data_IF_219799159229
#
_entry.id   IF_219799159229
#
_cell.length_a   1.000
_cell.length_b   1.000
_cell.length_c   1.000
_cell.angle_alpha   90.00
_cell.angle_beta   90.00
_cell.angle_gamma   90.00
#
_symmetry.space_group_name_H-M   'P 1'
#
loop_
_entity.id
_entity.type
_entity.pdbx_description
1 polymer ?
#
# COMPACT_ATOMS: atom_id res chain seq x y z
N UNK A 1 14.98 5.70 -4.14
CA UNK A 1 15.24 4.79 -4.77
C UNK A 1 14.02 3.78 -4.99
N UNK A 2 14.19 2.83 -6.13
CA UNK A 2 12.80 1.66 -5.66
C UNK A 2 13.12 0.58 -5.56
N UNK A 3 12.57 -0.25 -4.96
CA UNK A 3 13.10 -1.70 -4.65
C UNK A 3 11.96 -3.14 -5.44
N UNK A 4 11.79 -3.77 -5.88
CA UNK A 4 10.96 -4.48 -5.95
C UNK A 4 11.25 -5.64 -4.20
N UNK A 5 10.06 -5.62 -3.65
CA UNK A 5 10.54 -6.95 -2.52
C UNK A 5 9.97 -8.44 -2.84
N UNK A 6 8.59 -8.51 -3.78
CA UNK A 6 8.46 -9.68 -4.21
C UNK A 6 7.19 -9.52 -5.08
N UNK A 7 7.35 -10.37 -6.18
CA UNK A 7 6.53 -10.16 -7.48
C UNK A 7 5.48 -10.96 -7.25
N UNK A 8 5.31 -11.99 -6.49
CA UNK A 8 4.26 -13.02 -6.71
C UNK A 8 3.38 -12.74 -5.09
N UNK A 9 2.10 -13.33 -5.72
CA UNK A 9 1.18 -13.12 -4.41
C UNK A 9 1.55 -13.80 -3.16
N UNK A 10 1.39 -13.10 -2.15
CA UNK A 10 1.48 -13.56 -0.35
C UNK A 10 -0.09 -13.15 0.17
N UNK A 11 -0.08 -13.84 0.94
CA UNK A 11 -1.49 -13.77 1.87
C UNK A 11 -1.01 -13.02 3.23
N UNK A 12 -2.21 -11.98 3.20
CA UNK A 12 -2.08 -11.01 4.09
C UNK A 12 -2.99 -10.84 5.24
N UNK A 13 -2.44 -11.08 6.32
CA UNK A 13 -3.65 -11.01 7.52
C UNK A 13 -3.87 -9.54 8.18
N UNK A 14 -4.99 -8.93 8.01
CA UNK A 14 -5.54 -7.45 8.79
C UNK A 14 -6.74 -7.45 9.48
N UNK A 15 -6.24 -6.80 10.90
CA UNK A 15 -6.91 -6.84 11.91
C UNK A 15 -7.12 -5.25 12.02
N UNK A 16 -8.76 -5.23 12.60
CA UNK A 16 -8.99 -4.08 12.85
C UNK A 16 -9.38 -3.33 14.47
N UNK A 17 -9.37 -1.81 14.67
CA UNK A 17 -9.33 -1.56 15.56
C UNK A 17 -10.53 -2.10 16.55
N UNK A 18 -11.74 -2.30 15.42
CA UNK A 18 -13.17 -3.05 16.65
C UNK A 18 -13.58 -3.97 14.64
N UNK A 19 -13.91 -5.44 14.73
CA UNK A 19 -14.20 -6.23 14.01
C UNK A 19 -13.60 -7.26 14.13
N UNK A 20 -13.97 -8.26 13.40
CA UNK A 20 -13.02 -9.42 12.87
C UNK A 20 -11.81 -8.93 11.68
N UNK A 21 -11.07 -9.95 12.07
CA UNK A 21 -9.87 -10.51 10.89
C UNK A 21 -9.60 -10.71 10.02
N UNK A 22 -9.15 -10.56 9.20
CA UNK A 22 -9.42 -10.94 7.26
C UNK A 22 -7.97 -11.88 7.20
N UNK A 23 -8.06 -12.90 6.67
CA UNK A 23 -6.85 -13.43 6.43
C UNK A 23 -6.91 -13.99 4.93
N UNK A 24 -8.22 -13.34 4.08
CA UNK A 24 -8.70 -14.27 2.83
C UNK A 24 -8.08 -13.23 1.69
N UNK A 25 -7.21 -12.13 1.94
CA UNK A 25 -6.68 -11.08 0.79
C UNK A 25 -5.32 -11.44 0.68
N UNK A 26 -4.81 -11.38 -0.90
CA UNK A 26 -3.58 -11.24 -1.49
C UNK A 26 -2.87 -10.66 -2.00
N UNK A 27 -1.94 -10.07 -1.63
CA UNK A 27 -0.99 -8.63 -1.68
C UNK A 27 -0.27 -9.11 -3.14
N UNK A 28 0.20 -8.52 -4.04
CA UNK A 28 1.22 -8.96 -4.92
C UNK A 28 2.27 -7.55 -5.32
N UNK A 29 3.16 -8.19 -5.94
CA UNK A 29 3.83 -6.57 -6.57
C UNK A 29 4.26 -5.94 -5.16
N UNK A 30 5.48 -6.47 -4.27
CA UNK A 30 5.44 -5.43 -2.67
C UNK A 30 6.66 -4.97 -2.96
N UNK A 31 7.03 -3.34 -3.30
CA UNK A 31 7.69 -2.42 -3.93
C UNK A 31 7.67 -1.66 -2.73
N UNK A 32 8.94 -1.24 -2.59
CA UNK A 32 9.39 0.07 -1.81
C UNK A 32 10.28 0.74 -2.22
N UNK A 33 9.53 2.21 -2.36
CA UNK A 33 9.92 3.31 -2.66
C UNK A 33 10.59 4.19 -1.70
N UNK A 34 12.31 4.10 -1.54
CA UNK A 34 12.85 4.81 -0.33
C UNK A 34 13.47 6.51 -0.83
N UNK A 35 12.34 7.57 -0.03
CA UNK A 35 12.60 9.00 -0.16
C UNK A 35 13.63 9.68 0.61
N UNK A 36 15.04 9.61 0.76
CA UNK A 36 15.75 10.14 1.84
C UNK A 36 15.46 9.16 3.24
N UNK A 37 14.73 10.04 4.04
CA UNK A 37 14.12 9.03 5.42
C UNK A 37 12.81 8.31 5.17
N UNK A 38 12.36 8.85 4.29
CA UNK A 38 10.78 8.04 4.02
C UNK A 38 10.79 6.82 3.46
N UNK A 39 10.51 5.09 3.81
CA UNK A 39 10.03 4.28 3.09
C UNK A 39 8.22 3.89 3.10
N UNK A 40 7.87 3.51 1.44
CA UNK A 40 6.90 3.79 1.40
C UNK A 40 6.75 2.14 0.71
N UNK A 41 6.11 1.35 1.43
CA UNK A 41 6.05 0.07 1.11
C UNK A 41 4.38 -0.20 0.21
N UNK A 42 4.34 -0.42 -1.33
CA UNK A 42 3.20 -0.24 -1.53
C UNK A 42 3.00 -1.79 -1.99
N UNK A 43 1.47 -2.12 -1.62
CA UNK A 43 1.44 -3.82 -1.98
C UNK A 43 -0.13 -3.87 -2.94
N UNK A 44 0.04 -4.43 -3.98
CA UNK A 44 -1.63 -4.70 -4.97
C UNK A 44 -2.42 -5.42 -4.87
N UNK A 45 -3.37 -4.88 -4.20
CA UNK A 45 -4.59 -5.72 -4.18
C UNK A 45 -5.44 -5.75 -4.87
N UNK A 46 -5.38 -5.10 -6.11
CA UNK A 46 -6.58 -5.49 -7.68
C UNK A 46 -7.06 -6.39 -8.07
N UNK A 47 -5.74 -7.66 -7.75
CA UNK A 47 -6.22 -8.92 -7.91
C UNK A 47 -7.40 -9.92 -7.17
N UNK A 48 -7.80 -9.16 -6.36
CA UNK A 48 -8.71 -9.56 -4.86
C UNK A 48 -10.55 -9.62 -5.67
N UNK A 49 -10.52 -8.27 -6.71
CA UNK A 49 -11.04 -7.92 -7.41
C UNK A 49 -11.67 -8.47 -8.46
N UNK A 50 -10.55 -9.10 -9.34
CA UNK A 50 -11.00 -9.99 -10.28
C UNK A 50 -11.65 -11.31 -10.62
N UNK A 51 -11.70 -11.46 -9.52
CA UNK A 51 -12.94 -13.05 -8.61
C UNK A 51 -13.95 -12.86 -10.17
N UNK A 52 -14.25 -13.99 -10.67
CA UNK A 52 -15.78 -14.28 -11.24
C UNK A 52 -16.59 -14.46 -10.17
N UNK A 53 -16.32 -15.27 -8.98
CA UNK A 53 -17.36 -15.65 -7.85
C UNK A 53 -17.17 -14.29 -7.16
N UNK A 54 -18.25 -13.48 -7.02
CA UNK A 54 -18.44 -12.63 -6.34
C UNK A 54 -18.72 -13.07 -4.30
N UNK A 55 -18.76 -14.20 -4.17
CA UNK A 55 -18.79 -15.00 -2.98
C UNK A 55 -17.98 -15.23 -2.76
N UNK A 56 -17.14 -15.50 -3.74
CA UNK A 56 -15.56 -15.74 -2.69
C UNK A 56 -14.84 -14.80 -1.40
N UNK A 57 -14.45 -15.57 -0.59
CA UNK A 57 -13.95 -14.88 0.39
C UNK A 57 -12.90 -13.56 0.13
N UNK A 58 -12.35 -13.99 -0.38
CA UNK A 58 -10.92 -13.15 -1.03
C UNK A 58 -11.88 -11.70 -1.77
N UNK A 59 -12.55 -11.80 -2.23
CA UNK A 59 -13.86 -10.74 -2.76
C UNK A 59 -14.14 -9.64 -1.98
N UNK A 60 -14.96 -10.70 -0.73
CA UNK A 60 -15.84 -10.12 0.46
C UNK A 60 -14.93 -9.66 1.44
N UNK A 61 -14.01 -9.72 1.34
CA UNK A 61 -13.16 -9.40 2.55
C UNK A 61 -12.05 -8.16 1.77
N UNK A 62 -11.63 -8.25 0.22
CA UNK A 62 -11.27 -6.48 -0.18
C UNK A 62 -12.25 -5.73 -0.27
N UNK A 63 -13.76 -6.02 -0.24
CA UNK A 63 -15.12 -5.18 -0.34
C UNK A 63 -15.10 -4.87 0.82
N UNK A 64 -14.80 -5.88 2.31
CA UNK A 64 -15.08 -5.57 3.24
C UNK A 64 -14.34 -4.17 3.71
N UNK A 65 -12.51 -4.32 3.71
CA UNK A 65 -11.61 -3.65 3.68
C UNK A 65 -11.53 -2.24 3.00
N UNK A 66 -11.76 -2.26 2.07
CA UNK A 66 -12.53 -0.77 1.43
C UNK A 66 -13.03 0.18 2.30
N UNK A 67 -14.34 -0.37 2.62
CA UNK A 67 -15.16 0.39 3.72
C UNK A 67 -14.84 0.70 5.15
N UNK A 68 -13.99 -0.64 5.39
CA UNK A 68 -13.65 -0.21 6.90
C UNK A 68 -11.81 0.07 7.15
N UNK A 69 -11.27 0.32 5.93
CA UNK A 69 -9.79 0.69 6.28
C UNK A 69 -8.89 1.78 7.14
N UNK A 70 -10.57 2.63 7.51
CA UNK A 70 -9.47 3.46 8.58
C UNK A 70 -9.84 2.85 10.06
N UNK A 71 -10.44 1.77 10.11
CA UNK A 71 -10.52 1.31 11.14
C UNK A 71 -9.17 0.24 11.32
N UNK A 72 -8.64 0.11 10.24
CA UNK A 72 -7.10 -0.61 10.08
C UNK A 72 -6.05 -0.87 11.17
N UNK A 73 -5.60 -1.81 12.05
CA UNK A 73 -4.73 -1.57 12.93
C UNK A 73 -3.23 -2.06 13.03
N UNK A 74 -3.36 -2.80 11.91
CA UNK A 74 -2.03 -3.69 11.44
C UNK A 74 -2.44 -4.67 10.23
N UNK A 75 -1.44 -4.94 9.43
CA UNK A 75 -1.37 -5.65 8.20
C UNK A 75 0.12 -6.47 8.72
N UNK A 76 -0.44 -7.96 8.58
CA UNK A 76 0.42 -8.83 8.58
C UNK A 76 1.19 -9.76 7.41
N UNK A 77 2.15 -10.08 7.03
CA UNK A 77 2.63 -10.62 5.88
C UNK A 77 3.79 -11.88 6.27
N UNK A 78 3.07 -12.63 5.95
CA UNK A 78 4.21 -14.34 6.80
C UNK A 78 5.51 -14.59 5.66
N UNK A 79 5.57 -13.36 4.56
CA UNK A 79 6.81 -14.16 3.47
C UNK A 79 7.81 -13.35 4.32
N UNK A 80 9.24 -14.10 4.48
CA UNK A 80 10.46 -13.95 4.73
C UNK A 80 11.40 -13.19 3.84
N UNK A 81 10.88 -13.47 2.52
CA UNK A 81 11.46 -12.64 1.82
C UNK A 81 11.21 -11.16 1.91
N UNK A 82 9.87 -10.87 1.49
CA UNK A 82 9.08 -9.57 2.32
C UNK A 82 10.40 -8.81 3.46
N UNK A 83 9.85 -9.59 4.67
CA UNK A 83 11.09 -9.55 5.59
C UNK A 83 12.03 -8.90 5.09
N UNK A 84 12.57 -9.64 5.03
CA UNK A 84 14.40 -9.52 5.09
C UNK A 84 14.78 -8.30 4.01
N UNK A 85 13.83 -8.04 2.62
CA UNK A 85 14.57 -7.22 2.33
C UNK A 85 13.98 -5.84 2.75
N UNK A 86 12.72 -5.84 3.19
CA UNK A 86 12.30 -4.41 3.86
C UNK A 86 13.48 -4.04 5.40
N UNK A 87 13.57 -4.77 6.28
CA UNK A 87 14.85 -5.23 7.52
C UNK A 87 16.20 -4.05 6.65
N UNK A 88 16.51 -4.80 5.56
CA UNK A 88 17.65 -4.41 5.60
C UNK A 88 17.64 -3.03 4.44
N UNK A 89 16.63 -2.28 3.85
CA UNK A 89 16.54 -1.43 3.46
C UNK A 89 15.92 -0.29 4.74
N UNK A 90 15.65 -0.78 5.54
CA UNK A 90 14.87 0.25 6.97
C UNK A 90 16.59 0.25 7.97
N UNK A 91 17.84 -0.77 7.39
CA UNK A 91 18.69 -0.53 8.50
C UNK A 91 19.81 0.45 7.82
N UNK A 92 19.60 0.76 6.89
CA UNK A 92 20.18 1.33 5.66
C UNK A 92 19.89 3.16 5.30
N UNK A 93 18.84 3.56 6.14
CA UNK A 93 18.66 4.48 6.27
C UNK A 93 18.53 5.34 7.98
N UNK A 94 19.03 6.77 7.81
CA UNK A 94 19.15 6.93 9.37
C UNK A 94 17.54 7.60 9.82
N UNK A 95 17.47 7.42 10.68
CA UNK A 95 16.28 7.78 11.51
C UNK A 95 14.91 7.63 10.55
N UNK A 96 14.75 6.32 9.97
CA UNK A 96 13.87 5.68 8.95
C UNK A 96 11.99 6.08 9.46
N UNK A 97 11.44 6.76 8.77
CA UNK A 97 10.03 6.42 8.98
C UNK A 97 9.16 5.57 7.71
N UNK A 98 8.05 4.93 8.15
CA UNK A 98 7.52 3.63 6.94
C UNK A 98 6.21 4.44 7.02
N UNK A 99 5.95 4.72 5.53
CA UNK A 99 4.13 4.68 5.31
C UNK A 99 3.91 2.78 4.17
N UNK A 100 2.54 2.48 4.40
CA UNK A 100 2.19 1.84 3.51
C UNK A 100 1.24 2.39 2.46
N UNK A 101 1.09 2.00 1.23
CA UNK A 101 0.34 2.21 0.42
C UNK A 101 -0.32 0.90 -0.10
N UNK A 102 -2.14 0.48 -0.20
CA UNK A 102 -2.55 -0.59 -0.28
C UNK A 102 -3.22 0.16 -1.76
N UNK A 103 -3.22 -0.68 -2.93
CA UNK A 103 -3.88 -0.47 -3.89
C UNK A 103 -4.39 -0.93 -4.53
N UNK A 104 -6.12 -0.48 -4.65
CA UNK A 104 -7.45 -1.30 -5.24
C UNK A 104 -7.16 -1.22 -6.33
N UNK A 105 -6.11 -0.69 -7.29
CA UNK A 105 -6.28 -0.28 -8.91
C UNK A 105 -7.72 0.71 -8.60
N UNK A 106 -8.74 0.49 -10.07
CA UNK A 106 -9.25 1.40 -10.18
C UNK A 106 -10.22 2.08 -8.81
N UNK A 107 -10.15 1.32 -8.29
CA UNK A 107 -11.03 1.41 -6.60
C UNK A 107 -10.08 2.50 -5.46
N UNK A 108 -9.08 3.11 -6.14
CA UNK A 108 -8.50 3.95 -4.99
C UNK A 108 -7.17 3.34 -4.44
N UNK A 109 -6.69 4.14 -3.49
CA UNK A 109 -5.55 3.20 -3.12
C UNK A 109 -5.46 4.12 -1.37
N UNK A 110 -5.13 3.43 -0.64
CA UNK A 110 -5.50 4.12 1.10
C UNK A 110 -3.68 3.99 1.31
N UNK A 111 -3.16 5.47 1.83
CA UNK A 111 -1.85 5.48 2.50
C UNK A 111 -2.17 5.27 3.86
N UNK A 112 -0.98 4.71 4.78
CA UNK A 112 -1.07 4.77 6.41
C UNK A 112 0.54 5.24 6.78
N UNK A 113 0.54 5.54 7.66
CA UNK A 113 2.12 6.32 8.27
C UNK A 113 1.94 4.70 9.45
N UNK A 114 2.95 3.77 9.36
CA UNK A 114 3.41 2.50 10.33
C UNK A 114 4.22 2.69 10.68
N UNK A 115 4.41 1.80 12.03
CA UNK A 115 5.64 1.19 12.37
C UNK A 115 6.09 -0.95 12.26
N UNK A 116 7.27 -0.86 11.60
CA UNK A 116 7.26 -2.18 11.30
C UNK A 116 7.94 -3.00 12.26
N UNK A 117 6.69 -4.35 12.24
CA UNK A 117 7.69 -5.35 13.83
C UNK A 117 7.68 -6.16 13.29
N UNK A 118 9.19 -6.89 13.27
CA UNK A 118 9.68 -8.69 12.99
C UNK A 118 8.68 -9.29 13.68
N UNK A 119 7.86 -10.25 12.92
CA UNK A 119 7.64 -11.31 13.53
C UNK A 119 8.84 -12.95 14.03
N UNK A 120 8.36 -13.20 15.38
CA UNK A 120 9.28 -14.43 15.65
C UNK A 120 9.14 -15.83 14.81
N UNK A 121 8.05 -15.91 14.54
CA UNK A 121 8.18 -17.19 13.32
C UNK A 121 8.35 -16.72 12.00
N UNK A 122 8.88 -15.78 11.61
CA UNK A 122 8.99 -15.07 10.13
C UNK A 122 7.47 -14.31 10.18
N UNK A 123 7.73 -13.67 9.04
CA UNK A 123 7.03 -12.40 8.30
C UNK A 123 6.97 -11.10 9.41
N UNK A 124 6.34 -10.46 8.37
CA UNK A 124 6.31 -8.60 8.84
C UNK A 124 5.22 -8.22 9.37
N UNK A 125 4.54 -7.37 10.43
CA UNK A 125 3.53 -7.03 10.95
C UNK A 125 4.08 -5.26 10.85
N UNK A 126 2.63 -4.64 10.25
CA UNK A 126 2.65 -3.03 9.87
C UNK A 126 1.85 -2.61 11.09
N UNK A 127 2.00 -2.24 12.00
CA UNK A 127 1.35 -1.32 12.70
C UNK A 127 0.84 -0.20 12.26
N UNK A 128 -0.31 0.06 12.00
CA UNK A 128 -0.94 1.26 11.69
C UNK A 128 -1.21 2.55 12.53
N UNK A 129 0.00 3.53 12.88
CA UNK A 129 -0.39 4.71 13.54
C UNK A 129 -1.26 5.68 12.99
N UNK A 130 -1.32 6.03 11.70
CA UNK A 130 -2.51 6.89 11.01
C UNK A 130 -2.71 6.43 9.86
N UNK A 131 -3.84 7.15 9.37
CA UNK A 131 -4.51 6.94 8.20
C UNK A 131 -4.07 8.34 7.52
N UNK A 132 -3.42 8.09 6.52
CA UNK A 132 -3.20 9.43 6.05
C UNK A 132 -3.50 9.94 4.52
N UNK A 133 -4.26 10.97 4.61
CA UNK A 133 -4.61 11.41 3.16
C UNK A 133 -3.86 11.49 2.02
N UNK A 134 -4.13 10.99 0.96
CA UNK A 134 -3.17 11.07 -0.38
C UNK A 134 -3.77 12.90 -0.30
N UNK A 135 -2.55 13.95 -0.50
CA UNK A 135 -2.55 15.12 -1.39
C UNK A 135 -2.97 14.03 -2.48
N UNK A 136 -4.20 14.91 -2.59
CA UNK A 136 -4.80 14.28 -3.90
C UNK A 136 -3.59 15.52 -5.37
N UNK A 137 -3.35 14.55 -5.74
CA UNK A 137 -1.98 14.53 -7.06
C UNK A 137 -2.54 16.29 -7.09
N UNK A 138 -1.68 16.96 -6.63
CA UNK A 138 -1.74 18.80 -6.94
C UNK A 138 -0.59 19.10 -8.01
N UNK A 139 -0.94 18.48 -9.53
CA UNK A 139 -0.42 18.47 -10.68
C UNK A 139 -2.03 18.37 -12.19
N UNK A 140 -2.93 19.29 -12.00
CA UNK A 140 -3.08 19.58 -12.86
C UNK A 140 -2.91 20.69 -13.83
N UNK A 141 -1.87 20.41 -14.47
CA UNK A 141 -1.69 20.94 -16.02
C UNK A 141 -2.17 23.03 -15.71
N UNK A 142 -1.84 23.67 -15.45
CA UNK A 142 -1.47 25.19 -15.93
C UNK A 142 -1.42 25.23 -17.50
N UNK A 143 -2.73 24.90 -17.86
CA UNK A 143 -2.95 25.56 -19.55
C UNK A 143 -2.52 26.85 -19.50
N UNK A 144 -1.12 26.94 -20.17
CA UNK A 144 -0.45 27.88 -20.52
C UNK A 144 -1.50 28.47 -21.93
N UNK A 145 -1.78 29.46 -22.15
CA UNK A 145 -2.72 29.87 -22.98
C UNK A 145 -1.97 29.61 -24.54
N UNK A 146 -1.98 29.81 -25.32
CA UNK A 146 -1.42 29.61 -26.82
C UNK A 146 -1.42 31.28 -27.18
N UNK A 147 -0.56 32.10 -26.94
CA UNK A 147 -0.22 33.50 -27.72
C UNK A 147 -0.95 32.87 -29.44
N UNK A 148 -1.93 33.45 -29.57
CA UNK A 148 -2.45 33.94 -31.13
C UNK A 148 -2.06 35.03 -31.26
N UNK A 149 -0.62 35.17 -31.79
CA UNK A 149 0.31 36.38 -32.68
C UNK A 149 -0.47 35.64 -34.19
N UNK A 150 -1.56 36.63 -34.32
CA UNK A 150 -1.80 36.78 -36.22
C UNK A 150 -1.56 38.29 -36.73
N UNK A 151 0.05 38.63 -36.68
CA UNK A 151 0.04 39.69 -37.57
C UNK A 151 -0.28 39.04 -39.06
N UNK A 152 -1.71 40.07 -39.75
CA UNK A 152 -1.65 40.09 -41.27
C UNK A 152 -2.68 41.27 -41.66
N UNK A 153 -2.52 42.44 -42.17
CA UNK A 153 -2.66 43.20 -43.48
C UNK A 153 -3.42 44.24 -42.38
#
# INVERSE_FOLDING_TARGET
MKYSLRKTPSHLHLAYKYGEASDGLLGRNFVLVVDDKQLTLGVDLTPNFHLRNKSAAAYLDAVNFAHNHHKLRYLQCSDNLVRTRLIRAWEQVQQPSMRMCLDLGPRGRFLYSVLPHSLFMGGIQLDVQEVLEEEASRSRTTVQQPQLARDHA
#
